data_IF_861559798790
#
_entry.id   IF_861559798790
#
_cell.length_a   1.000
_cell.length_b   1.000
_cell.length_c   1.000
_cell.angle_alpha   90.00
_cell.angle_beta   90.00
_cell.angle_gamma   90.00
#
_symmetry.space_group_name_H-M   'P 1'
#
loop_
_entity.id
_entity.type
_entity.pdbx_description
1 polymer ?
#
# COMPACT_ATOMS: atom_id res chain seq x y z
N UNK A 1 48.42 -28.03 14.45
CA UNK A 1 47.43 -27.28 14.74
C UNK A 1 46.00 -28.13 15.13
N UNK A 2 45.98 -28.96 15.53
CA UNK A 2 44.43 -29.54 15.65
C UNK A 2 43.81 -29.04 17.06
N UNK A 3 44.57 -28.18 18.28
CA UNK A 3 44.13 -27.97 19.13
C UNK A 3 43.60 -26.66 19.08
N UNK A 4 43.54 -25.64 18.22
CA UNK A 4 42.42 -24.60 17.95
C UNK A 4 41.27 -24.81 17.59
N UNK A 5 40.97 -25.84 16.48
CA UNK A 5 40.25 -26.76 16.13
C UNK A 5 39.05 -26.93 17.14
N UNK A 6 40.02 -27.94 17.64
CA UNK A 6 39.21 -28.79 18.53
C UNK A 6 38.49 -27.75 19.93
N UNK A 7 39.31 -26.45 20.28
CA UNK A 7 38.40 -25.86 20.98
C UNK A 7 37.63 -25.01 20.41
N UNK A 8 37.44 -24.26 19.71
CA UNK A 8 36.40 -23.73 18.17
C UNK A 8 35.39 -24.46 18.44
N UNK A 9 35.23 -26.09 17.84
CA UNK A 9 34.36 -26.48 17.95
C UNK A 9 33.43 -27.18 19.36
N UNK A 10 34.34 -26.85 19.83
CA UNK A 10 34.00 -27.39 21.53
C UNK A 10 32.99 -25.95 22.19
N UNK A 11 33.70 -25.08 21.89
CA UNK A 11 32.65 -23.78 22.47
C UNK A 11 31.99 -23.41 21.52
N UNK A 12 31.71 -23.64 20.09
CA UNK A 12 30.90 -23.13 19.19
C UNK A 12 29.50 -24.41 19.55
N UNK A 13 30.03 -25.36 19.86
CA UNK A 13 28.84 -26.22 20.05
C UNK A 13 27.90 -26.54 21.44
N UNK A 14 29.11 -25.57 22.24
CA UNK A 14 28.19 -25.09 23.53
C UNK A 14 27.56 -23.71 23.67
N UNK A 15 28.01 -22.84 22.83
CA UNK A 15 27.34 -21.36 22.70
C UNK A 15 25.71 -22.00 21.71
N UNK A 16 25.98 -22.76 20.73
CA UNK A 16 24.69 -23.02 19.87
C UNK A 16 23.61 -23.54 20.57
N UNK A 17 24.42 -24.76 21.39
CA UNK A 17 23.49 -25.74 22.54
C UNK A 17 22.69 -24.58 23.63
N UNK A 18 23.20 -23.53 23.45
CA UNK A 18 22.31 -22.36 24.89
C UNK A 18 20.87 -21.93 24.35
N UNK A 19 19.64 -22.71 25.32
CA UNK A 19 18.69 -22.66 24.69
C UNK A 19 18.32 -21.37 24.63
N UNK A 20 19.19 -20.17 25.33
CA UNK A 20 18.58 -18.53 24.93
C UNK A 20 19.23 -18.14 23.80
N UNK A 21 20.69 -18.83 23.36
CA UNK A 21 21.04 -17.93 22.36
C UNK A 21 19.69 -18.88 20.67
N UNK A 22 19.50 -19.91 21.04
CA UNK A 22 18.40 -20.75 19.84
C UNK A 22 17.00 -19.83 20.20
N UNK A 23 16.97 -19.44 20.97
CA UNK A 23 16.20 -18.67 21.54
C UNK A 23 15.56 -17.35 21.02
N UNK A 24 17.13 -16.53 21.15
CA UNK A 24 17.13 -14.98 20.64
C UNK A 24 17.58 -15.24 18.83
N UNK A 25 18.03 -16.40 18.55
CA UNK A 25 18.99 -16.56 17.32
C UNK A 25 17.53 -16.76 16.11
N UNK A 26 16.20 -17.91 16.43
CA UNK A 26 16.19 -18.07 16.00
C UNK A 26 14.43 -18.27 16.44
N UNK A 27 14.03 -17.90 17.32
CA UNK A 27 12.70 -17.67 17.91
C UNK A 27 12.15 -16.54 17.89
N UNK A 28 12.88 -14.94 17.64
CA UNK A 28 12.31 -14.05 17.24
C UNK A 28 12.11 -14.22 14.87
N UNK A 29 12.70 -14.37 14.60
CA UNK A 29 12.79 -14.64 13.22
C UNK A 29 11.47 -15.90 12.79
N UNK A 30 11.26 -16.92 13.98
CA UNK A 30 10.32 -17.52 13.89
C UNK A 30 8.70 -17.41 14.06
N UNK A 31 9.05 -16.34 15.53
CA UNK A 31 7.93 -15.53 15.90
C UNK A 31 7.12 -14.68 14.36
N UNK A 32 8.22 -14.17 13.55
CA UNK A 32 8.33 -12.93 12.77
C UNK A 32 7.03 -14.28 11.42
N UNK A 33 7.28 -15.24 11.22
CA UNK A 33 7.43 -16.33 10.29
C UNK A 33 5.72 -16.72 10.83
N UNK A 34 5.68 -16.92 11.85
CA UNK A 34 4.58 -17.34 12.61
C UNK A 34 3.26 -16.30 12.36
N UNK A 35 3.32 -14.96 12.68
CA UNK A 35 2.71 -14.08 13.03
C UNK A 35 2.57 -13.98 10.87
N UNK A 36 3.11 -13.94 10.08
CA UNK A 36 2.88 -14.31 8.78
C UNK A 36 1.95 -14.81 8.35
N UNK A 37 2.12 -16.29 8.53
CA UNK A 37 1.85 -17.31 7.95
C UNK A 37 0.29 -16.91 8.80
N UNK A 38 0.00 -16.62 10.36
CA UNK A 38 -1.13 -16.60 10.99
C UNK A 38 -1.96 -15.77 9.71
N UNK A 39 -1.29 -14.40 10.20
CA UNK A 39 -2.19 -13.40 9.10
C UNK A 39 -2.79 -14.20 7.81
N UNK A 40 -1.86 -14.49 7.14
CA UNK A 40 -2.50 -15.17 5.71
C UNK A 40 -3.83 -15.91 5.93
N UNK A 41 -3.36 -16.81 6.61
CA UNK A 41 -4.60 -18.06 7.40
C UNK A 41 -5.94 -17.67 7.99
N UNK A 42 -5.72 -16.36 8.46
CA UNK A 42 -6.71 -15.62 8.93
C UNK A 42 -7.48 -14.64 8.07
N UNK A 43 -6.65 -13.94 7.08
CA UNK A 43 -7.39 -13.39 5.58
C UNK A 43 -7.74 -14.60 4.70
N UNK A 44 -7.20 -15.54 4.23
CA UNK A 44 -8.21 -16.83 3.72
C UNK A 44 -9.31 -17.37 4.02
N UNK A 45 -9.46 -17.18 5.72
CA UNK A 45 -10.66 -17.75 6.42
C UNK A 45 -11.47 -16.97 6.32
N UNK A 46 -11.78 -15.23 5.84
CA UNK A 46 -12.34 -14.21 5.61
C UNK A 46 -12.66 -14.08 4.51
N UNK A 47 -11.81 -14.12 3.44
CA UNK A 47 -12.52 -14.61 1.93
C UNK A 47 -13.75 -15.03 1.67
N UNK A 48 -14.55 -15.77 2.56
CA UNK A 48 -15.28 -16.56 1.93
C UNK A 48 -16.92 -16.09 2.70
N UNK A 49 -16.39 -15.15 3.51
CA UNK A 49 -17.69 -13.59 3.75
C UNK A 49 -17.31 -12.30 3.64
N UNK A 50 -17.81 -11.69 2.81
CA UNK A 50 -17.84 -10.50 2.19
C UNK A 50 -16.55 -9.34 2.53
N UNK A 51 -16.08 -8.97 1.61
CA UNK A 51 -14.49 -8.68 1.37
C UNK A 51 -14.62 -6.98 1.63
N UNK A 52 -14.41 -7.07 3.34
CA UNK A 52 -13.92 -5.83 3.92
C UNK A 52 -12.05 -6.18 3.25
N UNK A 53 -11.93 -5.64 2.17
CA UNK A 53 -10.85 -5.62 1.42
C UNK A 53 -10.03 -4.42 1.98
N UNK A 54 -8.54 -4.48 2.28
CA UNK A 54 -8.34 -3.36 2.59
C UNK A 54 -8.32 -2.06 1.69
N UNK A 55 -8.47 -0.84 2.21
CA UNK A 55 -8.90 0.28 1.48
C UNK A 55 -8.08 0.41 0.24
N UNK A 56 -7.05 0.31 0.66
CA UNK A 56 -6.05 0.14 -1.10
C UNK A 56 -6.37 -1.08 -1.88
N UNK A 57 -6.51 -2.18 -1.91
CA UNK A 57 -6.77 -3.40 -2.69
C UNK A 57 -8.15 -2.97 -3.58
N UNK A 58 -9.40 -2.45 -2.91
CA UNK A 58 -10.36 -1.42 -3.48
C UNK A 58 -10.00 -0.53 -4.13
N UNK A 59 -8.81 -0.10 -3.89
CA UNK A 59 -8.45 1.56 -4.66
C UNK A 59 -7.66 1.28 -6.17
N UNK A 60 -6.77 -0.07 -6.03
CA UNK A 60 -6.37 -0.74 -7.10
C UNK A 60 -7.27 -1.56 -8.38
N UNK A 61 -8.57 -2.02 -7.84
CA UNK A 61 -9.27 -2.37 -8.82
C UNK A 61 -10.41 -1.10 -9.57
N UNK A 62 -9.89 0.13 -9.35
CA UNK A 62 -10.67 1.10 -10.14
C UNK A 62 -9.71 2.00 -11.15
N UNK A 63 -7.90 1.61 -10.82
CA UNK A 63 -7.62 2.23 -11.92
C UNK A 63 -6.83 1.70 -12.71
N UNK A 64 -7.41 2.09 -14.07
CA UNK A 64 -7.17 1.82 -15.41
C UNK A 64 -6.15 2.42 -15.79
N UNK A 65 -5.82 3.84 -15.20
CA UNK A 65 -4.73 4.49 -15.67
C UNK A 65 -4.27 5.41 -15.22
N UNK A 66 -3.03 5.21 -14.99
CA UNK A 66 -2.41 6.35 -13.92
C UNK A 66 -1.57 7.45 -14.66
N UNK A 67 -1.26 8.65 -13.99
CA UNK A 67 -0.67 9.29 -14.75
C UNK A 67 0.96 9.31 -13.62
N UNK A 68 2.06 9.98 -13.80
CA UNK A 68 3.16 10.37 -13.45
C UNK A 68 3.92 11.57 -13.57
N UNK A 69 4.91 12.55 -12.79
CA UNK A 69 5.19 13.71 -12.63
C UNK A 69 6.97 13.11 -11.81
N UNK A 70 7.66 13.15 -12.54
CA UNK A 70 9.29 13.15 -11.61
C UNK A 70 10.05 14.41 -11.76
N UNK A 71 10.75 14.63 -11.40
CA UNK A 71 11.24 15.69 -9.84
C UNK A 71 12.65 15.22 -9.75
N UNK A 72 12.85 14.01 -9.61
CA UNK A 72 13.90 13.39 -9.67
C UNK A 72 14.87 13.23 -10.79
N UNK A 73 13.91 12.94 -11.88
CA UNK A 73 14.87 12.78 -13.06
C UNK A 73 15.06 11.44 -13.25
N UNK A 74 14.80 10.73 -12.56
CA UNK A 74 15.25 9.16 -12.37
C UNK A 74 14.84 8.67 -13.77
N UNK A 75 13.48 8.56 -14.17
CA UNK A 75 12.78 8.02 -14.17
C UNK A 75 12.16 8.11 -15.93
N UNK A 76 13.09 8.95 -16.72
CA UNK A 76 12.98 9.60 -17.85
C UNK A 76 12.38 8.79 -18.56
N UNK A 77 11.89 7.81 -18.60
CA UNK A 77 11.38 6.91 -19.95
C UNK A 77 10.27 5.80 -18.88
N UNK A 78 8.71 5.44 -19.42
CA UNK A 78 8.22 4.94 -18.95
C UNK A 78 8.98 3.49 -19.49
N UNK A 79 8.77 2.48 -18.75
CA UNK A 79 9.40 1.08 -19.21
C UNK A 79 8.37 0.51 -20.12
N UNK A 80 9.09 -0.45 -20.90
CA UNK A 80 8.09 -1.26 -22.02
C UNK A 80 6.88 -1.98 -21.09
N UNK A 81 6.25 -1.82 -21.38
CA UNK A 81 4.61 -2.73 -21.57
C UNK A 81 3.91 -1.77 -20.24
N UNK A 82 4.03 -1.03 -19.87
CA UNK A 82 3.47 0.04 -18.98
C UNK A 82 2.53 1.53 -19.86
N UNK A 83 3.31 1.07 -21.13
CA UNK A 83 2.51 2.67 -21.98
C UNK A 83 0.99 2.74 -21.90
N UNK A 84 0.45 1.84 -21.86
CA UNK A 84 -1.26 1.73 -21.78
C UNK A 84 -1.94 2.18 -20.26
N UNK A 85 -0.66 1.84 -19.69
CA UNK A 85 -1.32 2.10 -17.65
C UNK A 85 -1.03 2.98 -17.40
N UNK A 86 0.09 3.64 -17.61
CA UNK A 86 0.88 4.83 -17.14
C UNK A 86 1.35 5.94 -17.97
N UNK A 87 1.27 7.05 -17.86
CA UNK A 87 1.58 8.18 -18.88
C UNK A 87 2.33 9.66 -17.79
N UNK A 88 3.20 9.77 -18.24
CA UNK A 88 4.38 10.90 -17.56
C UNK A 88 3.74 12.40 -18.09
N UNK A 89 3.61 12.86 -17.29
CA UNK A 89 3.46 14.33 -17.61
C UNK A 89 4.73 15.05 -17.21
N UNK A 90 5.04 16.66 -17.53
CA UNK A 90 5.99 17.29 -17.70
C UNK A 90 5.60 18.17 -16.48
N UNK A 91 4.54 18.46 -15.51
CA UNK A 91 4.39 19.30 -14.37
C UNK A 91 3.15 19.15 -13.63
N UNK A 92 3.02 19.21 -12.57
CA UNK A 92 1.78 18.93 -11.63
C UNK A 92 0.40 19.65 -12.47
N UNK A 93 0.97 20.68 -13.53
CA UNK A 93 -0.41 21.33 -13.21
C UNK A 93 -1.27 20.65 -14.65
N UNK A 94 -0.08 20.06 -15.35
CA UNK A 94 -0.17 18.69 -16.35
C UNK A 94 -1.11 17.62 -16.08
N UNK A 95 -0.50 17.04 -15.08
CA UNK A 95 -1.00 15.72 -14.56
C UNK A 95 -2.41 16.17 -13.56
N UNK A 96 -2.75 16.95 -13.18
CA UNK A 96 -3.99 17.60 -12.51
C UNK A 96 -5.23 17.57 -13.71
N UNK A 97 -4.76 18.17 -14.76
CA UNK A 97 -6.08 18.58 -15.41
C UNK A 97 -5.97 17.17 -16.44
N UNK A 98 -5.43 16.49 -16.42
CA UNK A 98 -5.80 15.06 -16.89
C UNK A 98 -6.37 14.31 -16.00
N UNK A 99 -6.11 14.49 -14.47
CA UNK A 99 -6.90 14.05 -13.58
C UNK A 99 -8.47 14.63 -13.76
N UNK A 100 -8.38 15.43 -13.86
CA UNK A 100 -10.01 16.37 -13.45
C UNK A 100 -10.46 15.84 -15.25
N UNK A 101 -10.07 15.78 -16.03
CA UNK A 101 -10.52 15.89 -17.11
C UNK A 101 -11.07 14.07 -17.31
N UNK A 102 -10.70 12.91 -16.34
CA UNK A 102 -10.45 11.91 -16.48
C UNK A 102 -9.94 11.00 -17.22
N UNK A 103 -8.85 11.68 -17.74
CA UNK A 103 -8.16 10.82 -18.89
C UNK A 103 -6.62 10.30 -17.92
N UNK A 104 -6.39 10.34 -16.61
CA UNK A 104 -5.86 9.22 -15.24
C UNK A 104 -6.80 9.29 -14.27
N UNK A 105 -7.01 8.23 -13.69
CA UNK A 105 -7.63 7.63 -12.72
C UNK A 105 -7.10 8.40 -11.06
N UNK A 106 -6.10 8.94 -11.62
CA UNK A 106 -5.14 9.10 -10.24
C UNK A 106 -3.63 9.27 -10.86
N UNK A 107 -2.85 10.27 -10.29
CA UNK A 107 -1.68 10.47 -10.67
C UNK A 107 -0.41 10.54 -9.51
N UNK A 108 0.77 10.03 -9.60
CA UNK A 108 1.78 9.90 -8.58
C UNK A 108 2.77 11.36 -9.07
N UNK A 109 3.55 11.13 -7.75
CA UNK A 109 4.08 12.85 -7.67
C UNK A 109 5.62 12.44 -7.45
N UNK A 110 6.37 11.94 -8.16
CA UNK A 110 8.14 11.46 -7.41
C UNK A 110 8.76 12.98 -7.20
N UNK A 111 9.21 13.39 -6.37
CA UNK A 111 10.00 13.99 -4.68
C UNK A 111 11.44 14.20 -5.96
N UNK A 112 11.94 15.14 -5.32
CA UNK A 112 13.33 15.44 -6.42
C UNK A 112 14.24 14.60 -5.10
N UNK A 113 14.24 14.25 -4.41
CA UNK A 113 15.13 13.85 -3.35
C UNK A 113 14.75 12.31 -3.29
N UNK A 114 14.48 11.97 -3.78
CA UNK A 114 13.83 10.38 -4.02
C UNK A 114 15.01 8.96 -3.98
N UNK A 115 15.78 9.56 -4.38
CA UNK A 115 16.70 8.94 -4.26
C UNK A 115 17.11 8.66 -2.83
N UNK A 116 16.92 9.24 -2.05
CA UNK A 116 17.25 9.22 -0.41
C UNK A 116 16.29 9.11 -0.01
N UNK A 117 15.29 9.59 0.00
CA UNK A 117 13.95 9.27 0.77
C UNK A 117 12.76 8.47 0.17
N UNK A 118 12.64 8.03 -0.73
CA UNK A 118 11.63 7.24 -1.63
C UNK A 118 10.65 7.53 -1.48
N UNK A 119 10.44 8.88 -1.39
CA UNK A 119 9.25 9.47 -1.50
C UNK A 119 8.29 9.60 -2.54
N UNK A 120 6.64 9.81 -2.44
CA UNK A 120 6.28 9.35 -4.05
C UNK A 120 4.65 9.49 -2.92
N UNK A 121 3.98 10.72 -3.75
CA UNK A 121 2.58 11.30 -3.25
C UNK A 121 1.73 10.71 -4.43
N UNK A 122 0.64 10.23 -3.99
CA UNK A 122 -0.13 9.71 -4.85
C UNK A 122 -1.60 11.23 -4.65
N UNK A 123 -2.06 11.39 -6.17
CA UNK A 123 -2.88 12.31 -5.83
C UNK A 123 -4.36 11.62 -6.34
N UNK A 124 -5.33 11.58 -6.21
CA UNK A 124 -6.66 11.13 -6.36
C UNK A 124 -7.46 12.20 -6.95
N UNK A 125 -8.80 11.95 -7.33
CA UNK A 125 -10.18 12.75 -7.71
C UNK A 125 -10.80 13.05 -6.21
N UNK A 126 -11.19 14.08 -6.18
CA UNK A 126 -12.12 14.79 -4.94
C UNK A 126 -13.32 13.26 -4.49
N UNK A 127 -12.55 12.83 -2.87
CA UNK A 127 -13.55 11.99 -2.98
C UNK A 127 -14.85 12.64 -2.06
N UNK A 128 -16.11 12.00 -2.79
CA UNK A 128 -17.40 12.69 -3.12
C UNK A 128 -17.89 11.27 -2.24
N UNK A 129 -17.76 11.62 -1.00
CA UNK A 129 -18.69 10.67 0.08
C UNK A 129 -19.87 11.00 -0.03
N UNK A 130 -20.60 10.76 -0.65
CA UNK A 130 -22.05 10.44 -1.52
C UNK A 130 -22.96 9.66 -0.22
N UNK A 131 -21.93 8.93 0.78
CA UNK A 131 -22.84 8.11 1.57
C UNK A 131 -22.88 9.01 2.98
N UNK A 132 -22.70 9.95 3.21
CA UNK A 132 -22.89 11.13 4.47
C UNK A 132 -24.54 11.26 4.38
N UNK A 133 -25.26 10.20 4.68
CA UNK A 133 -26.27 9.96 5.25
C UNK A 133 -27.69 11.06 4.66
N UNK A 134 -28.48 10.54 3.50
CA UNK A 134 -29.02 11.84 3.13
C UNK A 134 -30.27 11.74 3.95
N UNK A 135 -30.65 11.55 5.07
CA UNK A 135 -31.72 11.52 6.36
C UNK A 135 -32.20 12.66 6.04
N UNK A 136 -31.43 13.98 6.21
CA UNK A 136 -31.84 15.06 6.45
C UNK A 136 -32.86 15.66 4.83
N UNK A 137 -32.38 14.97 4.06
CA UNK A 137 -32.85 15.84 2.57
C UNK A 137 -34.89 14.83 2.45
N UNK A 138 -34.23 13.55 2.85
CA UNK A 138 -36.14 12.89 3.57
C UNK A 138 -37.06 13.70 4.66
N UNK A 139 -36.27 14.47 5.94
CA UNK A 139 -37.16 15.04 6.84
C UNK A 139 -37.54 16.32 5.67
N UNK A 140 -36.72 17.20 5.17
CA UNK A 140 -37.08 18.14 4.34
C UNK A 140 -38.01 17.67 3.65
N UNK A 141 -38.34 16.99 2.52
CA UNK A 141 -39.13 16.56 2.03
C UNK A 141 -40.59 16.25 2.52
N UNK A 142 -40.68 15.30 3.61
CA UNK A 142 -41.65 15.27 4.87
C UNK A 142 -42.40 16.60 4.92
N UNK A 143 -41.61 17.43 5.66
CA UNK A 143 -41.42 18.70 6.16
C UNK A 143 -42.44 19.62 5.14
N UNK A 144 -41.60 19.88 3.79
CA UNK A 144 -42.43 20.68 2.77
C UNK A 144 -43.97 19.69 1.98
N UNK A 145 -44.11 18.46 2.18
CA UNK A 145 -44.99 18.15 1.13
C UNK A 145 -46.16 17.34 2.29
N UNK A 146 -45.70 16.92 3.23
CA UNK A 146 -46.84 16.41 4.77
C UNK A 146 -47.47 17.30 5.59
N UNK A 147 -46.34 18.08 5.36
CA UNK A 147 -46.97 19.81 6.64
C UNK A 147 -48.27 19.93 6.23
N UNK A 148 -48.63 19.92 5.00
CA UNK A 148 -49.78 20.87 4.13
C UNK A 148 -50.97 19.89 3.78
N UNK A 149 -51.02 18.61 5.03
CA UNK A 149 -51.86 17.68 4.77
C UNK A 149 -52.82 17.53 6.03
#
# INVERSE_FOLDING_TARGET
MNKIMQVFFYELRRNIRRRGYLLSTFGLPALVLVGVLGFHLFQESRATEEPSAPLGDVLFEFIDKAGFVDYSGLFTEVPDGLENLLIRYEDLDSARAAMDAGTVDVFYVIAEDYEETGQVILHMPNLRLDFINVSPFEELFYQTFAGDL
#
